data_IF_266365037325
#
_entry.id   IF_266365037325
#
_cell.length_a   1.000
_cell.length_b   1.000
_cell.length_c   1.000
_cell.angle_alpha   90.00
_cell.angle_beta   90.00
_cell.angle_gamma   90.00
#
_symmetry.space_group_name_H-M   'P 1'
#
loop_
_entity.id
_entity.type
_entity.pdbx_description
1 polymer ?
#
# COMPACT_ATOMS: atom_id res chain seq x y z
N UNK A 1 -8.33 -16.00 14.04
CA UNK A 1 -7.33 -15.29 13.08
C UNK A 1 -7.03 -15.89 11.47
N UNK A 2 -7.31 -16.97 11.51
CA UNK A 2 -7.08 -18.27 10.67
C UNK A 2 -7.97 -17.43 9.20
N UNK A 3 -9.37 -17.00 9.32
CA UNK A 3 -10.30 -16.47 8.70
C UNK A 3 -10.10 -14.92 7.87
N UNK A 4 -8.39 -14.62 8.20
CA UNK A 4 -8.46 -13.76 7.62
C UNK A 4 -6.71 -13.90 7.34
N UNK A 5 -5.76 -14.72 7.44
CA UNK A 5 -4.38 -15.42 7.70
C UNK A 5 -4.14 -15.00 5.52
N UNK A 6 -5.09 -16.27 5.05
CA UNK A 6 -4.59 -16.46 3.84
C UNK A 6 -4.86 -14.92 2.96
N UNK A 7 -6.05 -14.62 2.91
CA UNK A 7 -6.29 -13.54 2.49
C UNK A 7 -4.89 -12.17 3.15
N UNK A 8 -5.59 -12.49 3.68
CA UNK A 8 -3.59 -11.30 4.15
C UNK A 8 -2.44 -11.82 3.39
N UNK A 9 -2.06 -12.99 3.94
CA UNK A 9 -1.00 -13.40 2.78
C UNK A 9 -1.03 -13.24 1.50
N UNK A 10 -2.13 -13.67 0.45
CA UNK A 10 -2.20 -12.96 -0.69
C UNK A 10 -2.10 -11.40 -1.00
N UNK A 11 -2.36 -11.38 0.20
CA UNK A 11 -2.23 -9.34 -0.55
C UNK A 11 -0.79 -9.26 -0.07
N UNK A 12 0.10 -9.86 0.67
CA UNK A 12 1.60 -9.55 1.06
C UNK A 12 1.97 -9.84 -0.28
N UNK A 13 2.11 -11.19 -0.82
CA UNK A 13 2.33 -11.81 -1.40
C UNK A 13 2.53 -11.28 -3.00
N UNK A 14 1.36 -10.22 -3.28
CA UNK A 14 1.21 -9.31 -4.64
C UNK A 14 2.25 -8.36 -4.31
N UNK A 15 2.51 -7.98 -3.32
CA UNK A 15 3.59 -7.12 -3.04
C UNK A 15 5.11 -7.52 -3.20
N UNK A 16 5.48 -8.72 -2.33
CA UNK A 16 6.76 -9.04 -2.31
C UNK A 16 7.03 -10.19 -3.61
N UNK A 17 6.03 -11.02 -4.36
CA UNK A 17 6.31 -11.80 -4.53
C UNK A 17 7.40 -13.18 -4.64
N UNK A 18 7.72 -13.51 -3.33
CA UNK A 18 8.58 -14.28 -2.69
C UNK A 18 7.50 -15.29 -1.50
N UNK A 19 7.35 -16.55 -1.86
CA UNK A 19 6.13 -17.25 -0.87
C UNK A 19 7.17 -17.40 0.54
N UNK A 20 8.14 -17.39 0.75
CA UNK A 20 9.05 -17.62 2.05
C UNK A 20 8.66 -15.74 2.77
N UNK A 21 9.11 -14.62 1.90
CA UNK A 21 8.97 -13.53 2.42
C UNK A 21 7.49 -13.42 3.29
N UNK A 22 6.82 -13.58 1.90
CA UNK A 22 5.18 -13.84 2.15
C UNK A 22 4.68 -14.20 3.34
N UNK A 23 4.91 -15.45 3.75
CA UNK A 23 4.68 -15.67 4.87
C UNK A 23 5.49 -14.98 6.09
N UNK A 24 6.69 -14.94 6.92
CA UNK A 24 7.44 -14.24 7.38
C UNK A 24 6.51 -12.53 8.16
N UNK A 25 6.24 -11.90 6.71
CA UNK A 25 5.93 -10.65 6.76
C UNK A 25 4.76 -11.09 7.27
N UNK A 26 3.17 -11.94 6.71
CA UNK A 26 2.22 -12.02 7.24
C UNK A 26 1.80 -12.25 8.75
N UNK A 27 3.04 -13.29 9.06
CA UNK A 27 3.03 -13.53 10.60
C UNK A 27 3.08 -12.12 11.41
N UNK A 28 4.17 -11.43 11.08
CA UNK A 28 4.39 -10.29 11.69
C UNK A 28 3.45 -8.84 11.17
N UNK A 29 2.59 -9.12 10.36
CA UNK A 29 1.52 -7.93 10.45
C UNK A 29 0.04 -8.72 11.11
N UNK A 30 0.02 -10.30 11.24
CA UNK A 30 -1.02 -10.51 12.36
C UNK A 30 -0.77 -10.53 13.73
N UNK A 31 0.87 -10.00 13.98
CA UNK A 31 0.96 -9.76 15.61
C UNK A 31 0.67 -8.38 15.77
N UNK A 32 1.15 -7.42 15.05
CA UNK A 32 0.91 -6.21 14.86
C UNK A 32 -0.75 -5.79 14.54
N UNK A 33 -1.24 -6.07 13.77
CA UNK A 33 -3.31 -6.33 14.00
C UNK A 33 -3.51 -6.70 15.26
N UNK A 34 -3.03 -7.64 16.41
CA UNK A 34 -3.46 -7.92 17.49
C UNK A 34 -2.88 -7.29 18.71
N UNK A 35 -1.59 -6.67 18.28
CA UNK A 35 -1.48 -5.60 19.02
C UNK A 35 -1.94 -4.07 19.04
N UNK A 36 -2.86 -4.15 17.88
CA UNK A 36 -3.46 -2.89 17.55
C UNK A 36 -4.89 -2.78 17.62
N UNK A 37 -5.42 -4.16 17.81
CA UNK A 37 -6.72 -4.27 18.33
C UNK A 37 -7.64 -3.54 19.34
N UNK A 38 -6.67 -3.43 20.11
CA UNK A 38 -7.70 -2.24 21.34
C UNK A 38 -7.86 -0.64 20.86
N UNK A 39 -7.31 -0.59 19.82
CA UNK A 39 -6.99 0.99 19.08
C UNK A 39 -7.93 1.46 18.18
N UNK A 40 -8.58 0.12 17.66
CA UNK A 40 -9.68 -0.20 16.43
C UNK A 40 -10.73 0.74 16.91
N UNK A 41 -10.76 1.67 15.58
CA UNK A 41 -12.20 2.52 15.97
C UNK A 41 -12.97 1.72 15.15
N UNK A 42 -13.73 0.91 14.73
CA UNK A 42 -14.63 0.07 14.11
C UNK A 42 -14.57 1.09 12.58
N UNK A 43 -13.63 0.72 11.98
CA UNK A 43 -13.36 1.45 10.22
C UNK A 43 -13.08 -0.11 9.70
N UNK A 44 -14.19 -0.21 8.95
CA UNK A 44 -14.45 -1.71 7.98
C UNK A 44 -12.84 -2.47 8.18
N UNK A 45 -13.36 -3.70 9.42
CA UNK A 45 -11.90 -4.44 9.99
C UNK A 45 -10.93 -5.11 8.77
N UNK A 46 -11.64 -5.71 7.35
CA UNK A 46 -10.71 -6.07 6.99
C UNK A 46 -10.19 -4.82 5.77
N UNK A 47 -10.34 -3.95 5.55
CA UNK A 47 -9.67 -2.79 5.08
C UNK A 47 -8.67 -2.01 5.82
N UNK A 48 -8.74 -1.97 7.08
CA UNK A 48 -7.77 -1.71 8.03
C UNK A 48 -6.65 -2.75 8.50
N UNK A 49 -7.11 -4.37 8.41
CA UNK A 49 -5.67 -5.19 8.48
C UNK A 49 -5.25 -5.15 7.11
N UNK A 50 -5.96 -4.74 5.99
CA UNK A 50 -5.20 -4.91 5.00
C UNK A 50 -3.91 -4.06 4.89
N UNK A 51 -4.62 -3.13 5.26
CA UNK A 51 -3.40 -1.91 5.23
C UNK A 51 -2.51 -2.27 6.21
N UNK A 52 -2.41 -2.54 7.39
CA UNK A 52 -1.26 -3.06 7.96
C UNK A 52 -0.46 -3.99 7.43
N UNK A 53 -0.89 -4.93 6.91
CA UNK A 53 -0.07 -5.93 5.94
C UNK A 53 0.49 -5.41 4.82
N UNK A 54 -0.13 -4.75 4.35
CA UNK A 54 0.23 -4.46 3.28
C UNK A 54 1.92 -3.39 3.29
N UNK A 55 1.22 -2.17 4.40
CA UNK A 55 2.42 -1.63 4.22
C UNK A 55 3.69 -2.08 5.01
N UNK A 56 3.52 -2.96 6.29
CA UNK A 56 4.62 -4.36 6.11
C UNK A 56 5.44 -4.86 5.20
N UNK A 57 4.49 -5.28 4.38
CA UNK A 57 5.31 -5.79 2.62
C UNK A 57 5.83 -4.82 2.02
N UNK A 58 5.66 -3.26 1.70
CA UNK A 58 5.91 -2.51 1.48
C UNK A 58 7.53 -2.08 1.87
N UNK A 59 7.01 -1.90 3.55
CA UNK A 59 8.20 -1.96 4.48
C UNK A 59 9.43 -2.75 4.04
N UNK A 60 9.45 -3.84 4.37
CA UNK A 60 10.29 -4.96 4.33
C UNK A 60 10.76 -5.09 2.73
N UNK A 61 10.00 -4.98 1.18
CA UNK A 61 10.71 -4.98 0.15
C UNK A 61 11.47 -3.59 0.11
N UNK A 62 11.35 -2.64 1.14
CA UNK A 62 11.90 -1.83 0.61
C UNK A 62 13.45 -1.98 1.21
N UNK A 63 13.68 -2.97 2.25
CA UNK A 63 14.50 -3.08 3.59
C UNK A 63 15.64 -4.02 2.44
N UNK A 64 14.90 -4.87 1.69
CA UNK A 64 15.87 -5.68 0.60
C UNK A 64 16.32 -4.92 -0.34
N UNK A 65 15.63 -3.74 -0.60
CA UNK A 65 16.27 -3.40 -1.58
C UNK A 65 17.26 -2.24 -1.51
N UNK A 66 16.99 -1.44 -0.02
CA UNK A 66 18.63 -1.13 0.46
C UNK A 66 19.33 -1.88 0.47
N UNK A 67 19.30 -3.39 1.28
CA UNK A 67 20.15 -4.22 1.34
C UNK A 67 20.94 -4.77 -0.06
N UNK A 68 20.17 -4.83 -0.93
CA UNK A 68 20.30 -5.19 -2.36
C UNK A 68 22.00 -4.36 -2.68
N UNK A 69 21.43 -3.02 -2.69
CA UNK A 69 22.04 -1.84 -2.94
C UNK A 69 23.08 -1.63 -2.38
N UNK A 70 23.45 -1.78 -1.18
CA UNK A 70 24.73 -2.24 -0.05
C UNK A 70 25.24 -3.04 -0.65
N UNK A 71 25.13 -4.01 -1.27
CA UNK A 71 25.64 -5.37 -1.59
C UNK A 71 26.13 -5.04 -2.71
N UNK A 72 24.95 -4.79 -3.69
CA UNK A 72 26.03 -4.55 -4.91
C UNK A 72 27.41 -3.14 -5.23
N UNK A 73 27.29 -2.60 -4.06
CA UNK A 73 28.25 -1.59 -4.00
C UNK A 73 29.42 -2.15 -3.56
N UNK A 74 29.59 -3.43 -3.93
CA UNK A 74 30.39 -4.59 -3.24
C UNK A 74 31.25 -5.70 -3.98
N UNK A 75 29.97 -6.11 -5.10
CA UNK A 75 30.68 -6.86 -6.11
C UNK A 75 29.75 -6.99 -7.15
N UNK A 76 30.46 -5.88 -8.15
CA UNK A 76 30.44 -6.28 -9.76
C UNK A 76 30.69 -7.92 -10.06
N UNK A 77 29.87 -8.29 -10.80
CA UNK A 77 29.30 -9.92 -11.64
C UNK A 77 28.86 -11.11 -10.83
N UNK A 78 27.68 -11.64 -11.61
CA UNK A 78 26.72 -12.61 -11.53
C UNK A 78 25.55 -12.33 -10.41
N UNK A 79 24.66 -12.36 -11.65
CA UNK A 79 23.10 -13.20 -10.99
C UNK A 79 22.96 -13.33 -12.47
N UNK A 80 22.27 -14.58 -12.49
CA UNK A 80 21.18 -15.08 -13.11
C UNK A 80 19.87 -14.16 -13.07
N UNK A 81 19.84 -13.49 -14.27
CA UNK A 81 18.17 -13.23 -14.27
C UNK A 81 17.00 -14.41 -14.40
N UNK A 82 16.80 -14.50 -13.02
CA UNK A 82 15.47 -15.52 -12.76
C UNK A 82 14.26 -14.22 -12.46
N UNK A 83 13.96 -13.78 -13.54
CA UNK A 83 12.71 -13.36 -13.65
C UNK A 83 11.85 -13.71 -15.01
N UNK A 84 11.35 -14.72 -15.14
CA UNK A 84 10.21 -14.82 -15.82
C UNK A 84 9.01 -13.88 -15.69
N UNK A 85 9.49 -12.52 -15.63
CA UNK A 85 8.18 -11.71 -16.02
C UNK A 85 7.80 -11.95 -17.24
N UNK A 86 6.40 -12.28 -17.53
CA UNK A 86 5.68 -12.49 -18.78
C UNK A 86 5.30 -11.30 -19.46
N UNK A 87 5.80 -10.69 -20.33
CA UNK A 87 5.44 -9.48 -21.09
C UNK A 87 3.69 -9.44 -20.97
N UNK A 88 2.83 -10.28 -20.91
CA UNK A 88 1.50 -9.96 -20.86
C UNK A 88 1.00 -8.98 -19.25
N UNK A 89 2.06 -9.88 -17.97
CA UNK A 89 1.98 -9.72 -16.76
C UNK A 89 1.79 -7.83 -16.59
N UNK A 90 3.23 -7.30 -17.45
CA UNK A 90 4.02 -5.88 -17.62
C UNK A 90 2.40 -5.18 -18.34
N UNK A 91 1.92 -5.82 -19.60
CA UNK A 91 0.93 -4.54 -20.58
C UNK A 91 -0.37 -4.32 -18.82
N UNK A 92 -0.42 -5.50 -18.20
CA UNK A 92 -1.87 -5.55 -17.18
C UNK A 92 -1.40 -5.35 -16.45
N UNK A 93 -0.37 -4.46 -15.52
CA UNK A 93 0.16 -3.77 -15.15
C UNK A 93 0.32 -2.35 -15.47
N UNK A 94 0.45 -1.83 -16.55
CA UNK A 94 0.49 -1.25 -17.36
C UNK A 94 -0.81 -0.16 -17.04
N UNK A 95 -1.81 -1.14 -17.49
CA UNK A 95 -3.27 -0.47 -17.96
C UNK A 95 -3.88 -0.44 -16.34
N UNK A 96 -3.76 -1.43 -15.43
CA UNK A 96 -3.80 -0.99 -14.29
C UNK A 96 -3.66 0.35 -13.83
N UNK A 97 -2.11 0.57 -13.64
CA UNK A 97 -1.91 2.14 -12.76
C UNK A 97 -1.89 2.64 -14.10
N UNK A 98 -2.73 2.87 -15.23
CA UNK A 98 -3.59 4.03 -16.41
C UNK A 98 -4.51 4.27 -15.88
N UNK A 99 -5.21 3.22 -15.59
CA UNK A 99 -6.58 3.10 -14.65
C UNK A 99 -7.00 3.66 -13.55
N UNK A 100 -5.54 3.96 -12.73
CA UNK A 100 -5.66 4.59 -11.09
C UNK A 100 -5.38 6.02 -11.28
N UNK A 101 -4.65 6.50 -12.62
CA UNK A 101 -4.01 7.20 -12.60
C UNK A 101 -4.99 8.44 -13.10
N UNK A 102 -5.92 7.98 -14.26
CA UNK A 102 -7.39 8.85 -13.99
C UNK A 102 -8.01 8.69 -13.50
N UNK A 103 -8.67 7.64 -12.65
CA UNK A 103 -9.31 7.83 -11.58
C UNK A 103 -9.22 8.64 -10.17
N UNK A 104 -7.23 8.86 -9.99
CA UNK A 104 -7.12 10.52 -9.34
C UNK A 104 -6.86 11.70 -9.76
N UNK A 105 -6.85 11.67 -11.20
CA UNK A 105 -6.90 12.82 -11.97
C UNK A 105 -8.62 13.09 -12.02
N UNK A 106 -10.00 12.76 -11.81
CA UNK A 106 -10.88 12.77 -11.40
C UNK A 106 -11.35 13.62 -10.18
N UNK A 107 -10.57 13.55 -8.89
CA UNK A 107 -10.25 13.83 -7.77
C UNK A 107 -10.25 15.21 -7.46
N UNK A 108 -10.93 16.49 -7.41
CA UNK A 108 -10.55 17.63 -6.87
C UNK A 108 -9.08 17.16 -6.18
N UNK A 109 -8.36 18.82 -6.96
CA UNK A 109 -7.03 18.54 -6.91
C UNK A 109 -6.63 19.15 -5.66
N UNK A 110 -7.62 20.09 -4.49
CA UNK A 110 -7.71 20.10 -3.13
C UNK A 110 -7.66 18.84 -2.31
N UNK A 111 -7.90 17.70 -2.99
CA UNK A 111 -7.96 16.45 -2.06
C UNK A 111 -6.89 15.27 -2.76
N UNK A 112 -6.92 15.60 -3.68
CA UNK A 112 -6.16 14.46 -5.02
C UNK A 112 -4.58 14.41 -4.04
N UNK A 113 -4.12 15.54 -3.77
CA UNK A 113 -2.60 15.74 -3.01
C UNK A 113 -2.71 14.79 -1.77
N UNK A 114 -3.43 15.30 -1.30
CA UNK A 114 -3.37 14.13 0.16
C UNK A 114 -3.90 13.06 0.56
N UNK A 115 -4.96 12.40 -0.67
CA UNK A 115 -5.16 11.22 -1.03
C UNK A 115 -4.04 9.96 -1.22
N UNK A 116 -3.11 10.80 -2.58
CA UNK A 116 -2.00 10.25 -3.08
C UNK A 116 -0.65 9.97 -2.01
N UNK A 117 -0.55 11.34 -1.71
CA UNK A 117 0.47 10.98 0.00
C UNK A 117 -0.30 9.91 1.06
N UNK A 118 -1.39 9.65 1.18
CA UNK A 118 -1.88 8.91 2.34
C UNK A 118 -1.91 7.28 1.40
N UNK A 119 -2.57 7.59 0.19
CA UNK A 119 -2.91 5.76 0.40
C UNK A 119 -1.74 5.56 -1.23
N UNK A 120 -1.26 5.99 -2.08
CA UNK A 120 0.13 6.05 -2.64
C UNK A 120 1.70 5.59 -2.30
N UNK A 121 1.76 7.08 -1.52
CA UNK A 121 3.31 6.85 -0.55
C UNK A 121 3.06 7.09 0.46
N UNK A 122 2.19 6.04 1.11
CA UNK A 122 1.84 6.05 2.42
C UNK A 122 2.47 6.86 3.42
N UNK A 123 2.71 8.31 3.73
CA UNK A 123 2.60 9.22 4.71
C UNK A 123 1.51 9.06 5.69
N UNK A 124 1.75 9.30 6.91
CA UNK A 124 1.19 9.20 8.11
C UNK A 124 0.83 10.44 7.89
N UNK A 125 -0.66 11.26 8.77
CA UNK A 125 -1.19 12.34 8.64
C UNK A 125 0.37 13.08 9.00
N UNK A 126 0.77 13.37 9.70
CA UNK A 126 1.97 13.93 10.92
C UNK A 126 2.99 13.84 9.66
N UNK A 127 3.20 13.54 8.40
CA UNK A 127 4.23 13.49 7.95
C UNK A 127 3.39 14.37 6.84
N UNK A 128 2.36 14.24 6.27
CA UNK A 128 1.50 15.02 5.40
C UNK A 128 1.11 17.12 5.52
N UNK A 129 0.92 16.74 7.12
CA UNK A 129 0.43 18.24 7.74
C UNK A 129 2.13 18.36 7.58
N UNK A 130 3.32 18.07 8.12
CA UNK A 130 4.31 18.51 7.87
C UNK A 130 4.75 19.02 7.01
N UNK A 131 4.56 18.62 5.61
CA UNK A 131 5.16 18.43 4.45
C UNK A 131 4.25 19.23 3.82
N UNK A 132 2.83 19.62 3.91
CA UNK A 132 1.89 20.24 3.25
C UNK A 132 1.88 21.97 3.81
N UNK A 133 2.61 21.87 5.40
CA UNK A 133 2.42 23.19 6.30
C UNK A 133 0.98 23.35 6.56
N UNK A 134 0.32 22.55 6.98
CA UNK A 134 -0.93 22.48 7.74
C UNK A 134 -1.08 22.00 8.85
N UNK A 135 -2.28 21.90 9.71
CA UNK A 135 -2.65 21.49 11.09
C UNK A 135 -3.00 20.05 10.52
N UNK A 136 -2.90 19.03 11.53
CA UNK A 136 -3.34 17.41 11.99
C UNK A 136 -4.66 17.34 11.24
N UNK A 137 -5.82 17.92 11.63
CA UNK A 137 -7.40 17.87 11.76
C UNK A 137 -7.42 18.79 10.40
N UNK A 138 -6.77 19.28 9.79
CA UNK A 138 -7.01 19.84 7.97
C UNK A 138 -6.34 18.82 7.44
N UNK A 139 -5.53 17.77 7.49
CA UNK A 139 -5.31 16.76 6.50
C UNK A 139 -6.02 15.73 6.94
N UNK A 140 -6.96 15.46 8.19
CA UNK A 140 -7.87 14.86 8.82
C UNK A 140 -9.48 15.06 8.03
N UNK A 141 -9.12 16.32 7.41
CA UNK A 141 -11.33 16.90 7.08
C UNK A 141 -10.38 16.36 5.79
N UNK A 142 -9.41 17.28 4.75
CA UNK A 142 -9.51 16.71 3.52
C UNK A 142 -9.20 15.30 3.42
N UNK A 143 -8.97 14.54 3.80
CA UNK A 143 -9.39 13.02 3.50
C UNK A 143 -10.62 12.15 3.52
N UNK A 144 -11.64 12.69 4.61
CA UNK A 144 -12.64 12.52 5.08
C UNK A 144 -13.24 13.30 3.94
N UNK A 145 -13.06 14.52 3.64
CA UNK A 145 -14.26 14.83 1.96
C UNK A 145 -13.74 14.38 0.82
N UNK A 146 -12.60 13.63 0.59
CA UNK A 146 -11.91 13.10 -0.42
C UNK A 146 -12.40 11.82 -0.40
N UNK A 147 -13.12 10.90 0.65
CA UNK A 147 -13.45 9.82 0.41
C UNK A 147 -14.91 9.72 0.23
N UNK A 148 -15.68 10.93 1.02
CA UNK A 148 -16.99 11.35 0.14
C UNK A 148 -17.00 11.53 -1.10
N UNK A 149 -16.24 12.81 -1.52
CA UNK A 149 -16.22 12.70 -2.63
C UNK A 149 -16.44 11.63 -3.71
N UNK A 150 -15.03 10.44 -3.49
CA UNK A 150 -14.57 9.28 -4.11
C UNK A 150 -16.31 8.06 -3.99
N UNK A 151 -16.82 8.21 -3.17
CA UNK A 151 -18.15 7.90 -2.87
C UNK A 151 -18.79 8.05 -3.54
N UNK A 152 -19.31 9.23 -3.75
CA UNK A 152 -20.70 9.59 -4.70
C UNK A 152 -20.12 9.47 -6.01
N UNK A 153 -18.89 9.59 -6.40
CA UNK A 153 -19.00 9.46 -8.10
C UNK A 153 -18.10 8.79 -8.18
N UNK A 154 -17.53 7.34 -7.97
CA UNK A 154 -17.18 6.15 -8.25
C UNK A 154 -18.59 5.04 -8.31
N UNK A 155 -18.29 4.57 -9.05
CA UNK A 155 -20.00 3.32 -8.66
C UNK A 155 -18.59 2.16 -8.12
N UNK A 156 -19.77 1.54 -7.36
CA UNK A 156 -19.28 0.36 -6.27
C UNK A 156 -18.72 -0.43 -7.59
N UNK A 157 -19.00 -0.43 -8.79
CA UNK A 157 -19.09 -1.56 -9.86
C UNK A 157 -17.59 -1.38 -9.97
N UNK A 158 -17.08 -0.45 -10.38
CA UNK A 158 -15.57 0.66 -10.86
C UNK A 158 -14.54 -0.39 -10.11
N UNK A 159 -14.80 -0.87 -8.85
CA UNK A 159 -13.85 -1.47 -7.63
C UNK A 159 -14.14 -2.96 -7.28
N UNK A 160 -14.66 -3.90 -7.87
CA UNK A 160 -14.28 -4.94 -7.68
C UNK A 160 -13.76 -5.87 -8.85
#
# INVERSE_FOLDING_TARGET
MDKYSSYLYHAVYSVLRSAKDAEDVTQEALLKIYASLPQYQYQGLKTWMTRIAVNKAIDHKRAMERKREQLTADIEDMLPEDSTHTVEEEVLENQRRQQIKQYLDDIPANYREVVVAYYIEDKSYQEIAAEQGVTLKTVESKLYRAKQWIRKHWKEEEWR
#
